data_IF_349769812888
#
_entry.id   IF_349769812888
#
_cell.length_a   1.000
_cell.length_b   1.000
_cell.length_c   1.000
_cell.angle_alpha   90.00
_cell.angle_beta   90.00
_cell.angle_gamma   90.00
#
_symmetry.space_group_name_H-M   'P 1'
#
loop_
_entity.id
_entity.type
_entity.pdbx_description
1 polymer ?
#
# COMPACT_ATOMS: atom_id res chain seq x y z
N UNK A 1 3.44 -11.34 -19.84
CA UNK A 1 3.15 -11.22 -18.38
C UNK A 1 4.36 -10.65 -17.69
N UNK A 2 5.26 -11.60 -17.79
CA UNK A 2 6.56 -11.44 -16.64
C UNK A 2 6.79 -9.72 -16.17
N UNK A 3 7.46 -8.98 -17.59
CA UNK A 3 7.14 -7.67 -17.38
C UNK A 3 6.26 -6.85 -17.03
N UNK A 4 5.12 -7.44 -17.29
CA UNK A 4 4.06 -6.52 -16.87
C UNK A 4 4.00 -6.28 -15.45
N UNK A 5 4.14 -7.75 -14.70
CA UNK A 5 4.05 -8.25 -13.48
C UNK A 5 5.40 -7.02 -12.29
N UNK A 6 6.60 -7.44 -13.23
CA UNK A 6 7.96 -6.72 -12.52
C UNK A 6 7.63 -5.07 -12.61
N UNK A 7 6.95 -4.38 -13.49
CA UNK A 7 7.06 -3.02 -13.64
C UNK A 7 5.61 -2.96 -12.20
N UNK A 8 4.80 -3.17 -12.11
CA UNK A 8 3.35 -2.86 -11.32
C UNK A 8 3.67 -3.42 -10.08
N UNK A 9 4.82 -4.54 -9.58
CA UNK A 9 5.23 -4.67 -8.51
C UNK A 9 6.48 -3.76 -7.92
N UNK A 10 6.94 -3.14 -8.79
CA UNK A 10 7.80 -2.05 -8.86
C UNK A 10 7.39 -0.29 -8.32
N UNK A 11 6.37 -0.14 -9.17
CA UNK A 11 5.46 0.59 -8.80
C UNK A 11 4.10 1.04 -7.40
N UNK A 12 3.92 -0.50 -7.75
CA UNK A 12 2.82 -0.12 -6.09
C UNK A 12 3.82 0.16 -4.89
N UNK A 13 4.86 -0.57 -5.44
CA UNK A 13 5.69 -0.56 -3.76
C UNK A 13 6.42 0.99 -3.45
N UNK A 14 6.70 1.56 -4.65
CA UNK A 14 7.21 2.96 -4.74
C UNK A 14 6.05 3.72 -4.60
N UNK A 15 4.75 3.78 -5.38
CA UNK A 15 3.94 4.76 -5.21
C UNK A 15 2.42 4.79 -4.99
N UNK A 16 1.94 3.37 -4.94
CA UNK A 16 0.84 2.94 -4.22
C UNK A 16 0.92 3.06 -2.81
N UNK A 17 1.92 2.23 -2.07
CA UNK A 17 2.12 2.36 -0.66
C UNK A 17 3.23 3.49 -0.40
N UNK A 18 2.64 4.19 0.10
CA UNK A 18 4.14 5.20 0.65
C UNK A 18 4.21 5.70 2.17
N UNK A 19 4.97 4.17 2.42
CA UNK A 19 5.71 3.90 3.89
C UNK A 19 7.45 4.62 4.06
N UNK A 20 7.34 5.73 3.05
CA UNK A 20 9.24 6.34 3.15
C UNK A 20 10.21 5.27 2.89
N UNK A 21 9.67 4.17 2.01
CA UNK A 21 10.91 3.89 1.54
C UNK A 21 11.26 3.62 0.22
N UNK A 22 12.22 4.41 -0.19
CA UNK A 22 12.43 4.27 -2.06
C UNK A 22 13.27 2.88 -2.49
N UNK A 23 12.90 2.15 -3.66
CA UNK A 23 12.92 0.92 -3.40
C UNK A 23 14.61 1.37 -4.17
N UNK A 24 15.37 0.26 -4.17
CA UNK A 24 16.95 0.99 -4.44
C UNK A 24 16.77 -0.83 -5.18
N UNK A 25 16.79 -1.57 -4.80
CA UNK A 25 16.74 -2.95 -5.47
C UNK A 25 15.90 -3.84 -5.74
N UNK A 26 15.40 -4.42 -7.31
CA UNK A 26 14.38 -5.39 -7.68
C UNK A 26 14.84 -6.25 -8.03
N UNK A 27 13.86 -7.37 -7.81
CA UNK A 27 14.69 -8.79 -8.29
C UNK A 27 13.25 -9.49 -8.37
N UNK A 28 13.57 -10.26 -9.85
CA UNK A 28 12.33 -10.97 -9.93
C UNK A 28 12.67 -12.74 -10.34
N UNK A 29 12.15 -13.61 -9.85
CA UNK A 29 12.59 -14.57 -9.85
C UNK A 29 11.39 -15.31 -10.55
N UNK A 30 11.45 -16.24 -11.42
CA UNK A 30 10.94 -17.22 -12.47
C UNK A 30 11.01 -18.70 -12.53
N UNK A 31 10.24 -19.36 -12.99
CA UNK A 31 10.38 -20.85 -13.54
C UNK A 31 10.21 -21.25 -14.94
N UNK A 32 10.37 -21.82 -15.67
CA UNK A 32 10.03 -22.27 -16.90
C UNK A 32 8.61 -22.32 -17.16
N UNK A 33 7.89 -22.82 -16.05
CA UNK A 33 6.31 -22.76 -16.16
C UNK A 33 5.14 -21.65 -16.08
N UNK A 34 6.23 -20.98 -15.52
CA UNK A 34 6.11 -18.96 -15.21
C UNK A 34 5.35 -18.55 -13.85
N UNK A 35 5.25 -19.26 -13.35
CA UNK A 35 5.39 -18.95 -11.88
C UNK A 35 6.73 -18.22 -11.44
N UNK A 36 6.19 -17.04 -10.48
CA UNK A 36 7.46 -16.02 -10.46
C UNK A 36 7.40 -15.41 -9.14
N UNK A 37 8.06 -14.91 -8.59
CA UNK A 37 7.94 -14.27 -7.08
C UNK A 37 8.44 -12.51 -7.12
N UNK A 38 8.61 -12.15 -6.48
CA UNK A 38 9.38 -10.58 -6.81
C UNK A 38 10.10 -10.33 -4.86
N UNK A 39 11.00 -9.81 -4.96
CA UNK A 39 11.98 -9.33 -3.67
C UNK A 39 12.11 -8.04 -4.14
N UNK A 40 11.54 -6.98 -3.38
CA UNK A 40 11.70 -5.72 -3.25
C UNK A 40 12.87 -5.40 -1.74
N UNK A 41 13.87 -4.45 -2.34
CA UNK A 41 13.95 -3.81 -1.28
C UNK A 41 13.97 -1.92 -1.30
N UNK A 42 13.35 -1.65 -0.41
CA UNK A 42 13.06 -0.33 -0.20
C UNK A 42 14.06 0.20 1.11
N UNK A 43 14.67 1.52 1.12
CA UNK A 43 15.50 2.76 1.93
C UNK A 43 14.56 3.68 2.22
N UNK A 44 14.88 3.95 3.66
CA UNK A 44 14.53 5.01 3.94
C UNK A 44 15.80 5.82 4.41
N UNK A 45 16.30 7.02 4.37
CA UNK A 45 17.38 7.14 4.41
C UNK A 45 17.40 7.82 5.31
N UNK A 46 16.40 8.97 5.68
CA UNK A 46 16.25 9.77 7.19
C UNK A 46 16.80 9.03 8.36
N UNK A 47 15.86 7.95 8.31
CA UNK A 47 16.17 7.24 9.23
C UNK A 47 16.97 5.65 9.44
N UNK A 48 17.66 5.73 8.21
CA UNK A 48 18.47 4.37 8.29
C UNK A 48 18.31 3.19 7.80
N UNK A 49 16.87 3.17 7.81
CA UNK A 49 16.49 1.79 7.97
C UNK A 49 16.22 1.28 5.96
N UNK A 50 16.06 0.10 6.34
CA UNK A 50 15.55 -0.61 5.04
C UNK A 50 13.88 -2.10 5.41
N UNK A 51 13.25 -1.94 4.32
CA UNK A 51 12.18 -2.43 4.57
C UNK A 51 12.17 -3.36 3.04
N UNK A 52 11.64 -5.00 3.45
CA UNK A 52 11.57 -5.99 2.25
C UNK A 52 10.00 -5.87 1.85
N UNK A 53 9.66 -6.14 0.77
CA UNK A 53 8.10 -6.21 -0.05
C UNK A 53 8.90 -7.52 -1.07
N UNK A 54 7.45 -8.32 -0.38
CA UNK A 54 7.43 -9.70 -0.58
C UNK A 54 6.58 -10.38 -1.53
N UNK A 55 6.58 -10.42 -3.06
CA UNK A 55 5.52 -10.98 -4.32
C UNK A 55 5.35 -12.10 -4.13
N UNK A 56 4.60 -13.42 -4.21
CA UNK A 56 4.08 -14.32 -5.16
C UNK A 56 3.06 -14.66 -5.88
N UNK A 57 3.52 -14.61 -7.21
CA UNK A 57 2.66 -14.54 -8.29
C UNK A 57 1.32 -15.58 -8.27
N UNK A 58 1.48 -16.48 -7.68
CA UNK A 58 0.60 -17.46 -7.07
C UNK A 58 -0.77 -16.81 -6.46
N UNK A 59 -0.36 -15.83 -5.47
CA UNK A 59 -1.22 -14.85 -4.37
C UNK A 59 -1.79 -13.60 -5.59
N UNK A 60 -1.07 -13.36 -6.28
CA UNK A 60 -1.40 -11.94 -6.93
C UNK A 60 -2.67 -12.40 -7.36
N UNK A 61 -3.99 -11.67 -6.69
CA UNK A 61 -5.05 -11.57 -7.52
C UNK A 61 -5.40 -10.27 -7.86
N UNK A 62 -4.67 -9.10 -7.59
CA UNK A 62 -5.21 -7.97 -8.12
C UNK A 62 -3.55 -6.95 -7.40
N UNK A 63 -2.72 -6.43 -8.33
CA UNK A 63 -1.98 -5.79 -7.86
C UNK A 63 -1.89 -4.34 -6.93
N UNK A 64 -3.25 -3.68 -7.20
CA UNK A 64 -2.69 -2.88 -6.15
C UNK A 64 -3.85 -3.18 -5.31
N UNK A 65 -4.40 -4.15 -4.60
CA UNK A 65 -5.24 -4.29 -3.30
C UNK A 65 -4.74 -5.70 -2.61
N UNK A 66 -4.45 -5.16 -1.47
CA UNK A 66 -3.06 -6.27 -0.67
C UNK A 66 -2.19 -7.28 -1.61
N UNK A 67 -1.76 -6.75 -2.24
CA UNK A 67 -0.70 -8.08 -2.91
C UNK A 67 0.18 -8.67 -2.82
N UNK A 68 0.81 -7.67 -1.72
CA UNK A 68 1.73 -8.66 -0.61
C UNK A 68 1.62 -9.78 -0.59
N UNK A 69 2.53 -10.59 -0.23
CA UNK A 69 2.46 -12.06 0.62
C UNK A 69 3.76 -11.71 1.94
N UNK A 70 4.22 -10.61 1.86
CA UNK A 70 4.52 -10.09 3.12
C UNK A 70 5.22 -8.67 3.31
N UNK A 71 6.05 -8.08 3.85
CA UNK A 71 6.39 -6.78 4.41
C UNK A 71 6.93 -6.78 5.58
N UNK A 72 8.43 -6.98 5.14
CA UNK A 72 9.31 -7.26 6.79
C UNK A 72 10.42 -5.99 6.46
N UNK A 73 10.39 -5.39 7.89
CA UNK A 73 10.62 -4.06 8.66
C UNK A 73 11.11 -4.51 9.71
N UNK A 74 12.23 -4.04 9.84
CA UNK A 74 12.63 -3.93 11.92
C UNK A 74 11.72 -2.49 12.50
N UNK A 75 11.24 -2.10 11.86
CA UNK A 75 10.42 -0.51 12.16
C UNK A 75 9.11 -0.54 11.75
N UNK A 76 7.87 -0.42 12.03
CA UNK A 76 6.81 -0.09 11.92
C UNK A 76 6.61 1.77 11.66
N UNK A 77 5.87 2.28 11.21
CA UNK A 77 5.92 3.33 10.70
C UNK A 77 4.43 4.22 11.33
N UNK A 78 4.33 5.48 11.74
CA UNK A 78 2.95 5.56 12.60
C UNK A 78 1.93 6.12 11.57
N UNK A 79 2.63 6.39 10.21
CA UNK A 79 1.23 6.74 9.22
C UNK A 79 1.78 6.49 7.74
N UNK A 80 1.17 5.91 7.51
CA UNK A 80 1.65 5.69 6.19
C UNK A 80 0.71 5.49 4.86
N UNK A 81 0.67 6.36 3.62
CA UNK A 81 -0.36 6.46 2.68
C UNK A 81 -0.60 5.16 1.86
N UNK A 82 -1.15 4.19 2.49
CA UNK A 82 -1.72 2.70 2.08
C UNK A 82 -3.13 2.49 1.01
N UNK A 83 -2.56 2.91 0.24
CA UNK A 83 -3.21 2.93 -1.21
C UNK A 83 -3.61 1.36 -1.48
N UNK A 84 -2.62 0.65 -0.77
CA UNK A 84 -2.85 -0.67 -1.53
C UNK A 84 -4.13 -1.89 -0.50
N UNK A 85 -4.42 -0.88 0.52
CA UNK A 85 -5.28 -1.62 1.51
C UNK A 85 -6.35 -1.88 1.14
N UNK A 86 -7.04 -2.77 1.38
CA UNK A 86 -9.20 -2.81 0.83
C UNK A 86 -9.57 -1.56 1.56
N UNK A 87 -9.08 -0.87 3.14
CA UNK A 87 -9.81 0.47 3.15
C UNK A 87 -9.58 1.43 2.69
N UNK A 88 -8.66 1.56 1.10
CA UNK A 88 -8.79 2.87 0.50
C UNK A 88 -9.35 2.45 -0.85
N UNK A 89 -10.20 1.54 -0.39
CA UNK A 89 -11.13 0.81 -2.01
C UNK A 89 -11.48 2.00 -2.71
N UNK A 90 -12.05 3.03 -2.23
CA UNK A 90 -13.15 4.79 -2.48
C UNK A 90 -12.24 5.47 -2.86
N UNK A 91 -11.30 5.40 -2.48
CA UNK A 91 -10.14 6.48 -2.59
C UNK A 91 -9.64 6.30 -4.14
N UNK A 92 -9.46 4.80 -4.04
CA UNK A 92 -8.73 4.16 -5.42
C UNK A 92 -9.64 4.71 -6.67
N UNK A 93 -10.89 4.57 -6.47
CA UNK A 93 -12.13 4.36 -7.23
C UNK A 93 -12.25 5.97 -7.83
N UNK A 94 -12.52 7.22 -6.80
CA UNK A 94 -12.66 8.26 -6.55
C UNK A 94 -11.28 8.93 -7.45
N UNK A 95 -10.10 8.47 -6.93
CA UNK A 95 -9.05 8.68 -7.78
C UNK A 95 -8.67 8.66 -9.48
N UNK A 96 -9.26 7.24 -9.62
CA UNK A 96 -9.73 7.28 -11.19
C UNK A 96 -11.29 7.83 -12.21
N UNK A 97 -11.73 7.98 -11.18
CA UNK A 97 -13.14 9.43 -11.67
C UNK A 97 -12.22 10.42 -11.82
N UNK A 98 -11.59 10.42 -10.56
CA UNK A 98 -11.05 12.74 -10.72
C UNK A 98 -9.89 12.94 -12.36
N UNK A 99 -9.21 12.11 -12.58
CA UNK A 99 -8.36 11.87 -13.84
C UNK A 99 -9.36 11.84 -15.33
N UNK A 100 -10.49 11.13 -14.83
CA UNK A 100 -11.40 11.49 -16.26
C UNK A 100 -11.94 12.57 -16.80
N UNK A 101 -12.54 13.58 -15.49
CA UNK A 101 -12.31 15.15 -15.32
C UNK A 101 -11.42 15.71 -16.35
N UNK A 102 -12.00 16.79 -16.42
CA UNK A 102 -11.20 17.90 -17.04
C UNK A 102 -9.68 18.28 -16.12
N UNK A 103 -8.67 18.18 -16.34
CA UNK A 103 -7.17 18.19 -15.52
C UNK A 103 -7.51 19.75 -14.98
N UNK A 104 -8.07 20.75 -15.21
CA UNK A 104 -8.19 22.63 -15.37
C UNK A 104 -8.76 22.12 -13.45
N UNK A 105 -9.64 21.41 -13.46
CA UNK A 105 -10.29 20.63 -11.70
C UNK A 105 -9.47 20.65 -10.81
N UNK A 106 -8.67 19.46 -11.15
CA UNK A 106 -7.39 18.90 -10.26
C UNK A 106 -6.18 20.02 -10.53
N UNK A 107 -5.84 20.68 -11.15
CA UNK A 107 -4.92 22.04 -10.90
C UNK A 107 -5.60 22.93 -10.12
N UNK A 108 -6.93 23.61 -9.68
CA UNK A 108 -8.14 23.69 -9.12
C UNK A 108 -8.07 23.59 -7.33
N UNK A 109 -8.39 22.31 -7.74
CA UNK A 109 -8.62 21.67 -6.55
C UNK A 109 -7.15 21.29 -5.38
N UNK A 110 -5.87 21.08 -5.82
CA UNK A 110 -4.98 21.56 -5.57
C UNK A 110 -3.99 22.75 -5.36
N UNK A 111 -4.58 23.61 -6.07
CA UNK A 111 -4.01 24.65 -5.35
C UNK A 111 -5.08 25.39 -3.83
N UNK A 112 -6.03 25.12 -4.16
CA UNK A 112 -6.91 25.40 -2.99
C UNK A 112 -6.39 24.51 -1.53
N UNK A 113 -6.11 23.70 -1.61
CA UNK A 113 -5.33 22.25 -0.37
C UNK A 113 -3.99 22.87 -0.45
N UNK A 114 -3.58 23.43 -1.14
CA UNK A 114 -1.87 22.99 -1.09
C UNK A 114 -1.64 24.73 -0.43
N UNK A 115 -2.70 25.82 -0.35
CA UNK A 115 -2.74 27.41 -0.43
C UNK A 115 -2.74 27.72 1.26
N UNK A 116 -3.98 26.57 2.16
CA UNK A 116 -4.35 27.75 2.92
C UNK A 116 -5.33 28.76 2.61
N UNK A 117 -5.06 29.62 1.40
CA UNK A 117 -5.50 30.82 0.87
C UNK A 117 -6.75 30.58 0.07
N UNK A 118 -8.11 31.33 0.72
CA UNK A 118 -9.05 31.47 -0.02
C UNK A 118 -8.77 32.60 -0.88
N UNK A 119 -8.40 31.88 -2.24
CA UNK A 119 -8.46 32.80 -3.75
C UNK A 119 -9.67 33.32 -3.70
N UNK A 120 -9.90 34.51 -4.07
CA UNK A 120 -10.46 35.47 -4.47
C UNK A 120 -11.78 34.31 -5.64
N UNK A 121 -11.14 33.38 -6.10
CA UNK A 121 -12.28 32.79 -7.05
C UNK A 121 -13.29 31.97 -5.85
N UNK A 122 -12.75 31.89 -4.57
CA UNK A 122 -13.83 31.67 -3.38
C UNK A 122 -14.46 32.59 -3.25
N UNK A 123 -14.64 33.64 -3.07
CA UNK A 123 -15.74 34.13 -3.48
C UNK A 123 -16.26 34.68 -4.57
N UNK A 124 -15.97 34.32 -6.39
CA UNK A 124 -16.53 34.83 -7.43
C UNK A 124 -17.73 33.48 -7.48
N UNK A 125 -17.20 32.15 -7.03
CA UNK A 125 -18.12 31.06 -7.13
C UNK A 125 -18.39 30.42 -6.44
N UNK A 126 -19.97 30.62 -6.46
CA UNK A 126 -21.25 30.00 -5.68
C UNK A 126 -21.04 28.37 -5.08
N UNK A 127 -20.13 28.15 -6.04
CA UNK A 127 -19.97 26.38 -5.99
C UNK A 127 -18.81 25.98 -5.23
N UNK A 128 -17.73 26.79 -4.62
CA UNK A 128 -17.08 25.69 -3.68
C UNK A 128 -17.75 25.27 -2.66
N UNK A 129 -17.51 23.72 -3.11
CA UNK A 129 -17.58 22.83 -1.65
C UNK A 129 -16.51 23.37 -0.42
N UNK A 130 -16.95 23.89 0.45
CA UNK A 130 -16.26 23.71 1.75
C UNK A 130 -15.65 22.47 1.92
N UNK A 131 -14.08 22.60 1.38
CA UNK A 131 -12.98 21.49 1.76
C UNK A 131 -12.28 21.89 3.26
N UNK A 132 -12.82 20.42 3.70
CA UNK A 132 -12.60 20.04 5.35
C UNK A 132 -11.14 19.59 5.51
N UNK A 133 -10.22 20.73 5.41
CA UNK A 133 -8.90 20.13 5.44
C UNK A 133 -8.54 19.70 6.90
N UNK A 134 -8.71 19.34 7.93
CA UNK A 134 -9.02 18.50 9.26
C UNK A 134 -9.11 17.11 9.12
N UNK A 135 -9.34 16.85 8.17
CA UNK A 135 -9.49 15.15 7.74
C UNK A 135 -7.68 14.69 7.15
N UNK A 136 -7.70 15.53 6.68
CA UNK A 136 -5.81 14.42 6.64
C UNK A 136 -4.84 14.90 7.66
N UNK A 137 -4.10 13.45 7.71
CA UNK A 137 -3.10 13.18 8.98
C UNK A 137 -1.40 14.78 8.11
N UNK A 138 -1.67 15.54 9.35
CA UNK A 138 -0.73 16.53 9.37
C UNK A 138 0.40 15.98 9.28
N UNK A 139 0.54 15.03 9.09
CA UNK A 139 2.13 14.14 8.47
C UNK A 139 2.46 14.18 7.06
N UNK A 140 0.84 14.32 6.55
CA UNK A 140 1.22 14.12 4.55
C UNK A 140 0.94 15.51 4.23
N UNK A 141 2.10 15.76 3.69
CA UNK A 141 2.11 17.48 2.82
C UNK A 141 1.30 16.97 1.64
N UNK A 142 0.33 17.90 0.98
CA UNK A 142 -0.24 17.94 -0.45
C UNK A 142 1.53 18.34 -1.39
N UNK A 143 1.82 17.22 -2.16
CA UNK A 143 2.79 17.13 -3.02
C UNK A 143 2.91 18.44 -3.62
N UNK A 144 4.31 18.99 -3.87
CA UNK A 144 4.85 20.52 -4.17
C UNK A 144 4.98 20.70 -5.64
N UNK A 145 4.66 18.88 -6.51
CA UNK A 145 4.94 18.96 -7.74
C UNK A 145 4.50 17.83 -8.02
N UNK A 146 3.52 18.06 -8.88
CA UNK A 146 2.38 16.85 -9.97
C UNK A 146 3.63 16.51 -11.62
N UNK A 147 3.42 15.50 -12.27
CA UNK A 147 3.41 15.72 -13.43
C UNK A 147 2.25 15.61 -14.37
N UNK A 148 1.84 16.76 -14.28
CA UNK A 148 1.05 17.74 -15.09
C UNK A 148 0.25 16.68 -16.71
N UNK A 149 1.38 16.40 -17.19
CA UNK A 149 1.21 15.85 -18.40
C UNK A 149 1.16 14.26 -18.30
N UNK A 150 1.16 13.67 -16.99
CA UNK A 150 0.83 12.24 -16.78
C UNK A 150 -0.65 12.66 -16.31
N UNK A 151 -1.23 13.32 -15.68
CA UNK A 151 -2.37 13.79 -15.92
C UNK A 151 -3.19 13.97 -16.77
N UNK A 152 -2.56 14.56 -17.94
CA UNK A 152 -3.25 14.82 -19.38
C UNK A 152 -3.61 13.56 -20.10
N UNK A 153 -2.24 12.16 -20.05
CA UNK A 153 -2.04 11.55 -20.14
C UNK A 153 -3.17 10.49 -19.78
N UNK A 154 -3.68 10.77 -18.83
CA UNK A 154 -4.70 9.79 -18.07
C UNK A 154 -5.79 10.23 -17.86
N UNK A 155 -6.19 11.73 -18.91
CA UNK A 155 -7.37 12.06 -19.26
C UNK A 155 -7.76 11.71 -20.26
N UNK A 156 -6.83 11.74 -21.44
CA UNK A 156 -6.98 11.34 -22.47
C UNK A 156 -7.15 9.29 -22.67
N UNK A 157 -6.00 8.63 -21.79
CA UNK A 157 -6.49 7.55 -21.90
C UNK A 157 -7.97 6.63 -21.08
N UNK A 158 -8.58 7.66 -20.28
CA UNK A 158 -9.35 6.86 -19.06
C UNK A 158 -9.50 5.57 -18.58
N UNK A 159 -8.54 5.79 -17.62
CA UNK A 159 -8.26 4.02 -17.17
C UNK A 159 -9.65 4.11 -16.49
N UNK A 160 -9.65 2.94 -16.70
CA UNK A 160 -11.10 2.06 -16.36
C UNK A 160 -11.48 1.52 -14.60
N UNK A 161 -9.76 1.14 -13.92
CA UNK A 161 -9.33 0.61 -13.37
C UNK A 161 -8.02 1.59 -12.64
N UNK A 162 -7.83 1.14 -11.14
CA UNK A 162 -6.74 1.84 -10.48
C UNK A 162 -5.80 1.19 -10.54
N UNK A 163 -5.47 0.09 -11.27
CA UNK A 163 -4.30 -0.14 -11.80
C UNK A 163 -3.71 -0.09 -13.46
N UNK A 164 -4.80 0.19 -14.47
CA UNK A 164 -4.93 1.02 -15.63
C UNK A 164 -3.82 2.36 -15.34
N UNK A 165 -4.78 3.22 -14.05
CA UNK A 165 -4.49 4.19 -13.76
C UNK A 165 -2.78 4.23 -13.53
N UNK A 166 -2.38 3.76 -12.88
CA UNK A 166 -0.59 3.45 -12.15
C UNK A 166 0.10 2.47 -12.71
N UNK A 167 -0.31 1.86 -14.28
CA UNK A 167 0.25 1.72 -15.27
C UNK A 167 0.95 2.91 -16.52
N UNK A 168 0.08 4.32 -16.23
CA UNK A 168 0.09 5.24 -16.99
C UNK A 168 1.63 5.67 -16.47
N UNK A 169 2.46 6.10 -17.56
CA UNK A 169 3.86 6.61 -17.36
C UNK A 169 3.68 8.38 -16.67
N UNK A 170 4.27 8.20 -15.69
CA UNK A 170 4.51 9.12 -14.78
C UNK A 170 3.30 9.29 -14.05
N UNK A 171 2.70 8.51 -13.71
CA UNK A 171 1.64 8.33 -12.26
C UNK A 171 3.04 7.55 -11.34
N UNK A 172 3.40 8.77 -10.76
CA UNK A 172 4.70 8.48 -10.07
C UNK A 172 3.93 8.33 -8.37
N UNK A 173 4.67 8.45 -7.33
CA UNK A 173 4.38 8.55 -5.82
C UNK A 173 3.47 10.40 -5.28
N UNK A 174 4.26 11.20 -6.21
CA UNK A 174 3.65 12.54 -5.92
C UNK A 174 2.39 12.86 -6.44
N UNK A 175 2.60 12.62 -7.74
CA UNK A 175 0.82 12.15 -8.34
C UNK A 175 -0.50 11.52 -8.00
N UNK A 176 0.00 10.07 -7.48
CA UNK A 176 -0.86 8.95 -6.42
C UNK A 176 -0.91 9.67 -5.23
N UNK A 177 -0.42 10.06 -4.58
CA UNK A 177 -0.70 10.90 -3.80
C UNK A 177 -2.17 12.23 -3.44
N UNK A 178 -1.49 12.74 -4.34
CA UNK A 178 -2.25 14.51 -5.09
C UNK A 178 -3.73 13.50 -5.01
N UNK A 179 -3.93 12.87 -5.67
CA UNK A 179 -5.55 12.09 -6.21
C UNK A 179 -6.07 11.32 -5.04
N UNK A 180 -5.10 10.55 -4.20
CA UNK A 180 -5.42 9.74 -3.27
C UNK A 180 -6.19 11.40 -1.80
N UNK A 181 -5.30 11.75 -1.74
CA UNK A 181 -5.65 13.43 -0.65
C UNK A 181 -6.74 13.87 -1.60
N UNK A 182 -6.86 14.11 -2.26
CA UNK A 182 -7.54 15.23 -3.01
C UNK A 182 -9.02 14.93 -3.08
N UNK A 183 -9.06 13.17 -3.18
CA UNK A 183 -9.93 12.36 -2.81
C UNK A 183 -10.50 12.74 -1.93
N UNK A 184 -10.27 12.19 -0.73
CA UNK A 184 -10.47 12.15 0.38
C UNK A 184 -10.92 13.61 1.11
N UNK A 185 -10.37 14.79 0.36
CA UNK A 185 -11.18 16.29 0.89
C UNK A 185 -12.30 16.20 0.27
N UNK A 186 -12.48 15.90 -0.80
CA UNK A 186 -13.60 16.83 -1.69
C UNK A 186 -14.57 15.24 -1.35
N UNK A 187 -14.29 14.36 -1.63
CA UNK A 187 -15.33 13.12 -1.37
C UNK A 187 -15.58 12.63 0.06
N UNK A 188 -14.74 12.76 0.42
CA UNK A 188 -14.57 12.44 2.07
C UNK A 188 -14.33 10.86 1.69
N UNK A 189 -14.01 10.50 0.72
CA UNK A 189 -13.87 9.12 1.29
C UNK A 189 -12.89 8.55 1.98
N UNK A 190 -12.14 7.81 2.64
CA UNK A 190 -11.52 6.78 3.97
C UNK A 190 -10.42 6.40 2.89
N UNK A 191 -8.89 6.59 3.52
CA UNK A 191 -7.83 6.01 3.23
C UNK A 191 -7.28 5.78 4.71
N UNK A 192 -7.08 4.25 4.22
CA UNK A 192 -6.00 3.70 5.07
C UNK A 192 -4.56 4.37 5.53
N UNK A 193 -4.25 4.95 6.38
CA UNK A 193 -3.53 5.29 7.10
C UNK A 193 -2.26 3.94 8.22
N UNK A 194 -2.48 3.13 8.42
CA UNK A 194 -1.81 1.66 8.54
C UNK A 194 -0.59 1.49 8.01
N UNK A 195 0.58 1.60 8.46
CA UNK A 195 1.66 0.76 7.74
C UNK A 195 1.36 -0.93 8.20
N UNK A 196 1.60 -1.21 7.05
CA UNK A 196 1.08 -2.85 6.31
C UNK A 196 2.14 -3.93 7.03
N UNK A 197 3.36 -3.73 7.14
CA UNK A 197 4.38 -3.97 7.87
C UNK A 197 3.81 -5.29 8.74
N UNK A 198 4.37 -6.71 8.49
CA UNK A 198 4.11 -7.75 9.56
C UNK A 198 5.69 -7.79 10.54
N UNK A 199 5.76 -7.56 11.87
CA UNK A 199 7.21 -7.74 11.97
C UNK A 199 7.78 -9.53 11.86
N UNK A 200 8.96 -9.17 11.07
CA UNK A 200 10.08 -10.23 11.23
C UNK A 200 10.55 -10.67 12.09
N UNK A 201 10.17 -10.56 12.86
CA UNK A 201 11.73 -10.34 14.15
C UNK A 201 11.10 -10.87 15.72
N UNK A 202 9.96 -11.29 15.76
CA UNK A 202 8.80 -11.43 17.06
C UNK A 202 9.60 -12.30 18.18
N UNK A 203 10.39 -13.49 17.36
CA UNK A 203 11.04 -14.63 17.87
C UNK A 203 12.47 -14.81 17.16
N UNK A 204 13.38 -13.31 16.81
CA UNK A 204 14.65 -13.35 16.46
C UNK A 204 14.64 -13.76 15.14
N UNK A 205 16.33 -13.18 14.76
CA UNK A 205 16.59 -13.71 13.18
C UNK A 205 17.50 -15.01 12.83
N UNK A 206 17.08 -15.34 11.84
CA UNK A 206 18.20 -16.57 11.25
C UNK A 206 19.82 -15.73 11.71
N UNK A 207 19.69 -15.03 11.55
CA UNK A 207 21.56 -14.34 11.25
C UNK A 207 21.86 -13.81 12.57
N UNK A 208 21.14 -14.73 14.16
CA UNK A 208 21.76 -14.19 15.32
C UNK A 208 21.15 -12.29 15.72
N UNK A 209 20.01 -11.51 14.51
CA UNK A 209 19.74 -10.14 14.53
C UNK A 209 18.44 -10.30 15.13
N UNK A 210 17.68 -9.16 15.16
CA UNK A 210 18.46 -8.64 16.70
C UNK A 210 18.67 -10.04 18.00
N UNK A 211 18.15 -10.90 17.87
CA UNK A 211 18.80 -12.29 18.96
C UNK A 211 18.54 -13.60 17.88
N UNK A 212 19.39 -14.72 18.12
CA UNK A 212 19.00 -15.96 17.21
C UNK A 212 17.42 -16.60 17.32
N UNK A 213 17.03 -17.04 16.34
CA UNK A 213 15.72 -17.67 16.30
C UNK A 213 15.38 -18.37 17.57
N UNK A 214 14.31 -18.12 18.91
CA UNK A 214 14.18 -18.82 19.70
C UNK A 214 13.10 -19.58 19.55
N UNK A 215 13.66 -20.93 19.32
CA UNK A 215 12.66 -22.26 19.01
C UNK A 215 11.65 -22.05 20.48
N UNK A 216 12.22 -22.21 21.49
CA UNK A 216 11.21 -22.31 22.72
C UNK A 216 10.10 -20.96 22.78
N UNK A 217 10.37 -19.48 22.13
CA UNK A 217 9.32 -18.77 22.22
C UNK A 217 8.68 -18.91 21.14
N UNK A 218 8.83 -19.58 19.77
CA UNK A 218 7.87 -20.21 18.83
C UNK A 218 6.84 -21.34 19.27
N UNK A 219 7.43 -22.61 20.16
CA UNK A 219 6.78 -23.67 20.43
C UNK A 219 5.64 -22.99 21.43
N UNK A 220 5.78 -21.41 22.37
CA UNK A 220 4.62 -21.41 23.17
C UNK A 220 4.10 -20.21 22.01
N UNK A 221 4.47 -19.86 21.27
CA UNK A 221 3.24 -18.77 20.35
C UNK A 221 2.14 -20.03 20.18
N UNK A 222 2.79 -21.13 19.31
CA UNK A 222 2.25 -21.96 18.73
C UNK A 222 1.05 -22.17 19.66
N UNK A 223 1.48 -23.10 20.82
CA UNK A 223 0.69 -23.44 22.00
C UNK A 223 -0.63 -22.94 21.81
N UNK A 224 -0.21 -21.70 22.71
CA UNK A 224 -1.13 -19.94 23.20
C UNK A 224 -1.50 -20.15 21.46
N UNK A 225 -1.65 -19.94 20.35
CA UNK A 225 -2.71 -19.92 19.31
C UNK A 225 -3.34 -21.18 19.03
N UNK A 226 -2.55 -22.19 19.53
CA UNK A 226 -3.26 -23.52 19.77
C UNK A 226 -5.14 -23.34 20.68
N UNK A 227 -4.86 -22.95 22.10
CA UNK A 227 -5.32 -23.08 23.18
C UNK A 227 -6.16 -22.04 22.70
N UNK A 228 -6.20 -20.39 21.79
CA UNK A 228 -7.15 -19.72 21.49
C UNK A 228 -7.98 -20.43 20.48
N UNK A 229 -7.61 -20.85 19.69
CA UNK A 229 -8.41 -21.59 18.68
C UNK A 229 -9.31 -22.59 19.23
N UNK A 230 -8.96 -23.68 20.17
CA UNK A 230 -9.67 -24.27 21.67
C UNK A 230 -10.72 -23.74 22.16
N UNK A 231 -10.27 -22.72 22.59
CA UNK A 231 -10.89 -21.85 23.82
C UNK A 231 -12.42 -21.59 22.80
N UNK A 232 -11.86 -20.34 21.48
CA UNK A 232 -12.94 -19.84 20.64
C UNK A 232 -14.50 -20.75 20.27
N UNK A 233 -15.59 -20.18 20.45
CA UNK A 233 -16.88 -20.22 20.20
C UNK A 233 -16.79 -20.49 18.93
N UNK A 234 -16.19 -21.42 17.92
CA UNK A 234 -16.14 -21.30 16.00
C UNK A 234 -16.57 -22.64 15.88
N UNK A 235 -17.63 -22.38 15.02
CA UNK A 235 -18.71 -23.54 14.04
C UNK A 235 -17.00 -24.98 14.40
N UNK A 236 -17.42 -26.31 14.40
CA UNK A 236 -16.85 -27.30 14.40
C UNK A 236 -16.07 -27.23 12.65
N UNK A 237 -16.00 -26.89 11.66
CA UNK A 237 -15.50 -26.85 10.49
C UNK A 237 -14.98 -25.68 10.55
N UNK A 238 -14.48 -24.41 10.81
CA UNK A 238 -14.48 -23.46 10.72
C UNK A 238 -12.82 -23.84 11.50
N UNK A 239 -13.23 -24.79 13.37
CA UNK A 239 -12.09 -24.55 14.02
C UNK A 239 -10.75 -25.90 13.43
N UNK A 240 -11.62 -27.30 13.11
CA UNK A 240 -10.84 -27.61 12.22
C UNK A 240 -9.94 -26.76 10.96
N UNK A 241 -10.49 -25.81 10.41
CA UNK A 241 -9.64 -25.39 9.28
C UNK A 241 -8.96 -24.38 9.51
N UNK A 242 -9.10 -23.99 10.74
CA UNK A 242 -7.81 -23.22 11.21
C UNK A 242 -6.59 -23.61 11.89
N UNK A 243 -7.31 -25.13 12.54
CA UNK A 243 -6.01 -25.67 13.43
C UNK A 243 -5.36 -26.64 12.26
N UNK A 244 -6.18 -26.89 10.83
CA UNK A 244 -5.39 -27.45 9.30
C UNK A 244 -4.15 -26.38 9.21
N UNK A 245 -4.95 -25.14 9.37
CA UNK A 245 -3.73 -24.03 8.59
C UNK A 245 -2.34 -24.10 9.40
N UNK A 246 -2.85 -23.20 11.15
CA UNK A 246 -1.42 -23.66 12.31
C UNK A 246 -0.72 -24.87 11.23
N UNK A 247 -1.17 -25.87 11.64
CA UNK A 247 -0.67 -27.52 11.37
C UNK A 247 0.47 -27.37 10.12
N UNK A 248 -0.03 -26.85 9.53
CA UNK A 248 0.64 -26.34 8.07
C UNK A 248 2.06 -25.67 8.20
N UNK A 249 1.54 -24.43 9.26
CA UNK A 249 2.85 -23.77 9.35
C UNK A 249 3.72 -24.07 10.14
N UNK A 250 3.33 -25.02 11.03
CA UNK A 250 4.39 -25.46 12.05
C UNK A 250 5.71 -26.37 10.60
N UNK A 251 4.91 -27.27 9.87
CA UNK A 251 5.97 -28.02 9.52
C UNK A 251 6.51 -27.18 8.30
N UNK A 252 5.75 -25.86 7.76
CA UNK A 252 6.91 -25.11 6.75
C UNK A 252 8.10 -24.59 7.54
N UNK A 253 7.70 -24.66 9.16
CA UNK A 253 9.02 -23.91 9.85
C UNK A 253 9.73 -25.10 10.17
N UNK A 254 9.57 -26.07 10.78
CA UNK A 254 10.21 -26.79 11.17
C UNK A 254 10.36 -28.30 10.50
N UNK A 255 9.73 -28.33 9.26
CA UNK A 255 9.94 -29.96 8.38
C UNK A 255 11.20 -29.44 7.34
#
# INVERSE_FOLDING_TARGET
KLIRASRLTAKVDNAVLQDGYQIYHHAIIFTEDGDWAVIQQGMNPDRGYARRYHWLGERVECFVVEPHSGIASARREAIVLNMVSRGSEEARRASVDLVAENPARLIRLLNLASRRQETLAAAISDEVEEVDLERLPPALEMPKRIDWNAIRRAYDVKPRSYEELVEIRGMGPSTIRALALISALIYGVRIDWRDPVKFAFAVGGKDGVPYPVSRKTYDEALKFMQQVLDGADLEAREKRLALRRLLALERKLFG
#
